data_IF_036696239269
#
_entry.id   IF_036696239269
#
_cell.length_a   1.000
_cell.length_b   1.000
_cell.length_c   1.000
_cell.angle_alpha   90.00
_cell.angle_beta   90.00
_cell.angle_gamma   90.00
#
_symmetry.space_group_name_H-M   'P 1'
#
loop_
_entity.id
_entity.type
_entity.pdbx_description
1 polymer ?
#
# COMPACT_ATOMS: atom_id res chain seq x y z
N UNK A 1 50.98 23.45 -23.71
CA UNK A 1 49.45 23.74 -24.62
C UNK A 1 48.83 23.15 -24.20
N UNK A 2 47.72 22.99 -23.14
CA UNK A 2 46.78 22.39 -22.89
C UNK A 2 46.01 22.78 -23.71
N UNK A 3 44.74 22.36 -24.52
CA UNK A 3 44.04 22.91 -25.63
C UNK A 3 42.26 22.23 -24.65
N UNK A 4 41.95 23.21 -24.52
CA UNK A 4 40.33 23.55 -23.25
C UNK A 4 39.98 22.78 -24.50
N UNK A 5 39.49 21.90 -24.84
CA UNK A 5 38.31 20.97 -25.53
C UNK A 5 37.07 21.21 -24.66
N UNK A 6 36.90 22.32 -24.09
CA UNK A 6 35.39 22.64 -23.51
C UNK A 6 34.30 22.96 -24.14
N UNK A 7 33.35 22.33 -24.60
CA UNK A 7 32.23 23.07 -25.63
C UNK A 7 31.71 24.54 -24.62
N UNK A 8 32.26 25.39 -25.44
CA UNK A 8 32.01 26.80 -24.93
C UNK A 8 30.17 27.30 -24.95
N UNK A 9 29.55 26.12 -25.54
CA UNK A 9 28.45 25.93 -25.01
C UNK A 9 27.75 25.89 -23.19
N UNK A 10 28.50 25.23 -23.11
CA UNK A 10 28.19 24.90 -21.49
C UNK A 10 29.03 26.21 -20.27
N UNK A 11 29.71 27.05 -21.06
CA UNK A 11 29.92 28.56 -19.96
C UNK A 11 28.58 29.13 -19.42
N UNK A 12 27.43 28.63 -19.76
CA UNK A 12 26.16 29.51 -19.47
C UNK A 12 26.07 28.64 -17.86
N UNK A 13 26.25 29.95 -16.98
CA UNK A 13 25.72 29.41 -15.12
C UNK A 13 24.36 28.64 -14.93
N UNK A 14 23.51 28.76 -16.11
CA UNK A 14 21.83 28.24 -15.68
C UNK A 14 22.22 26.86 -16.19
N UNK A 15 23.09 26.48 -17.20
CA UNK A 15 23.42 25.13 -17.71
C UNK A 15 23.92 24.21 -16.60
N UNK A 16 24.74 24.77 -15.39
CA UNK A 16 25.00 23.94 -14.30
C UNK A 16 23.95 23.88 -13.42
N UNK A 17 23.32 24.55 -13.67
CA UNK A 17 21.92 24.54 -12.69
C UNK A 17 21.08 23.23 -13.00
N UNK A 18 21.19 23.14 -14.52
CA UNK A 18 19.76 22.28 -15.05
C UNK A 18 20.82 20.64 -15.09
N UNK A 19 21.90 20.60 -15.28
CA UNK A 19 22.97 19.62 -15.79
C UNK A 19 24.12 19.35 -14.28
N UNK A 20 23.28 19.76 -13.31
CA UNK A 20 24.37 19.91 -12.08
C UNK A 20 24.72 18.08 -12.00
N UNK A 21 25.69 17.49 -11.84
CA UNK A 21 26.37 16.46 -11.96
C UNK A 21 25.14 15.45 -10.78
N UNK A 22 24.32 14.25 -11.43
CA UNK A 22 23.22 14.06 -10.46
C UNK A 22 24.36 13.06 -9.50
N UNK A 23 23.69 13.52 -7.95
CA UNK A 23 24.41 13.18 -6.69
C UNK A 23 24.53 11.76 -6.66
N UNK A 24 25.41 10.57 -6.79
CA UNK A 24 25.38 9.38 -7.13
C UNK A 24 25.02 9.00 -5.74
N UNK A 25 24.65 9.80 -4.88
CA UNK A 25 24.37 8.99 -3.51
C UNK A 25 22.50 9.40 -3.10
N UNK A 26 21.66 10.22 -4.59
CA UNK A 26 20.68 10.51 -4.75
C UNK A 26 19.47 9.49 -4.98
N UNK A 27 19.05 8.76 -4.14
CA UNK A 27 17.83 8.15 -4.80
C UNK A 27 17.30 8.65 -6.29
N UNK A 28 17.48 7.70 -6.85
CA UNK A 28 16.37 7.97 -8.20
C UNK A 28 15.05 7.92 -7.91
N UNK A 29 13.90 8.54 -8.48
CA UNK A 29 13.03 8.94 -8.51
C UNK A 29 11.80 7.28 -8.36
N UNK A 30 12.41 6.44 -8.87
CA UNK A 30 11.79 5.02 -9.16
C UNK A 30 12.45 4.35 -8.34
N UNK A 31 13.24 4.15 -7.37
CA UNK A 31 13.79 3.36 -6.46
C UNK A 31 13.02 4.34 -4.67
N UNK A 32 12.68 5.31 -4.82
CA UNK A 32 11.54 5.40 -3.90
C UNK A 32 10.35 5.07 -4.07
N UNK A 33 9.52 5.21 -5.34
CA UNK A 33 8.30 4.33 -5.52
C UNK A 33 8.19 3.11 -5.65
N UNK A 34 9.60 2.33 -5.50
CA UNK A 34 9.73 0.92 -5.54
C UNK A 34 10.00 0.60 -4.27
N UNK A 35 10.48 1.37 -3.35
CA UNK A 35 10.65 1.59 -1.68
C UNK A 35 8.95 1.83 -0.82
N UNK A 36 8.40 2.73 -1.46
CA UNK A 36 7.12 2.73 -1.05
C UNK A 36 5.98 2.43 -0.82
N UNK A 37 6.59 0.83 -2.07
CA UNK A 37 5.40 -0.34 -2.35
C UNK A 37 5.90 -1.36 -1.77
N UNK A 38 6.71 -1.09 -1.31
CA UNK A 38 7.88 -2.59 -0.58
C UNK A 38 7.07 -2.46 1.04
N UNK A 39 7.14 -1.46 1.45
CA UNK A 39 6.26 -1.34 3.09
C UNK A 39 5.10 -0.66 2.90
N UNK A 40 4.07 -0.83 1.88
CA UNK A 40 3.15 -0.22 1.81
C UNK A 40 2.00 -1.53 2.76
N UNK A 41 2.40 -1.05 4.63
CA UNK A 41 1.90 -1.65 5.17
C UNK A 41 -0.09 -1.63 4.99
N UNK A 42 -0.35 -2.89 4.98
CA UNK A 42 -1.66 -3.27 4.53
C UNK A 42 -3.00 -2.61 5.70
N UNK A 43 -3.13 -1.51 5.22
CA UNK A 43 -4.32 -0.60 5.94
C UNK A 43 -5.35 -1.60 6.48
N UNK A 44 -5.85 -1.20 7.65
CA UNK A 44 -6.90 -2.07 8.38
C UNK A 44 -8.16 -2.35 7.41
N UNK A 45 -8.76 -0.81 6.43
CA UNK A 45 -9.47 -1.61 5.76
C UNK A 45 -9.28 -2.95 4.84
N UNK A 46 -7.82 -3.01 3.93
CA UNK A 46 -7.51 -3.50 3.00
C UNK A 46 -7.29 -4.96 4.19
N UNK A 47 -7.62 -5.34 5.50
CA UNK A 47 -7.07 -6.49 6.08
C UNK A 47 -8.69 -6.86 6.29
N UNK A 48 -9.56 -6.00 6.70
CA UNK A 48 -11.01 -6.15 7.05
C UNK A 48 -11.30 -7.09 6.08
N UNK A 49 -11.54 -6.35 4.61
CA UNK A 49 -11.85 -7.21 3.38
C UNK A 49 -11.30 -8.22 3.16
N UNK A 50 -9.92 -8.61 3.01
CA UNK A 50 -8.85 -9.56 3.09
C UNK A 50 -9.66 -10.46 3.73
N UNK A 51 -9.21 -10.37 4.84
CA UNK A 51 -10.12 -11.28 6.36
C UNK A 51 -11.66 -11.51 6.18
N UNK A 52 -12.66 -11.03 5.90
CA UNK A 52 -14.25 -11.15 5.41
C UNK A 52 -14.68 -12.46 5.28
N UNK A 53 -13.75 -13.13 3.60
CA UNK A 53 -14.15 -13.90 3.31
C UNK A 53 -13.48 -14.87 3.16
N UNK A 54 -12.72 -15.29 4.35
CA UNK A 54 -12.02 -16.76 4.95
C UNK A 54 -12.77 -16.95 6.12
N UNK A 55 -13.06 -15.75 6.90
CA UNK A 55 -14.12 -15.76 7.97
C UNK A 55 -15.55 -16.03 7.70
N UNK A 56 -16.39 -15.53 6.53
CA UNK A 56 -17.34 -15.91 6.46
C UNK A 56 -17.29 -17.33 5.84
N UNK A 57 -16.71 -17.83 5.36
CA UNK A 57 -16.63 -19.39 4.69
C UNK A 57 -16.38 -20.16 5.71
N UNK A 58 -15.57 -19.76 6.74
CA UNK A 58 -15.09 -20.89 7.84
C UNK A 58 -16.28 -20.87 9.13
N UNK A 59 -17.47 -19.85 8.85
CA UNK A 59 -18.82 -19.45 9.78
C UNK A 59 -19.39 -20.88 8.93
N UNK A 60 -19.85 -20.49 8.01
CA UNK A 60 -20.46 -21.73 7.32
C UNK A 60 -20.06 -22.79 6.95
N UNK A 61 -18.93 -23.18 6.89
CA UNK A 61 -18.71 -24.88 7.38
C UNK A 61 -18.26 -25.55 8.92
N UNK A 62 -18.15 -24.44 9.67
CA UNK A 62 -19.00 -25.05 11.28
C UNK A 62 -20.47 -24.75 11.52
N UNK A 63 -20.82 -24.07 10.76
CA UNK A 63 -22.40 -24.20 11.28
C UNK A 63 -22.97 -25.46 10.50
N UNK A 64 -22.53 -25.69 9.46
CA UNK A 64 -23.06 -27.01 8.41
C UNK A 64 -22.54 -28.33 9.05
N UNK A 65 -21.43 -28.37 9.69
CA UNK A 65 -21.23 -29.59 10.40
C UNK A 65 -22.04 -29.55 12.13
N UNK A 66 -22.11 -28.37 12.38
CA UNK A 66 -22.75 -28.38 14.06
C UNK A 66 -24.09 -28.16 13.48
N UNK A 67 -24.74 -28.26 12.32
CA UNK A 67 -26.38 -28.48 12.01
C UNK A 67 -27.25 -27.49 12.92
N UNK A 68 -26.47 -26.06 12.29
CA UNK A 68 -27.15 -24.79 13.14
C UNK A 68 -28.10 -24.12 12.66
N UNK A 69 -29.00 -23.81 12.92
CA UNK A 69 -30.27 -23.33 12.43
C UNK A 69 -30.06 -22.16 11.70
N UNK A 70 -30.25 -22.06 10.39
CA UNK A 70 -30.12 -21.15 9.32
C UNK A 70 -30.61 -19.41 10.03
N UNK A 71 -31.66 -19.09 11.02
CA UNK A 71 -31.60 -17.85 11.49
C UNK A 71 -30.56 -17.55 12.15
N UNK A 72 -29.97 -18.55 13.16
CA UNK A 72 -28.76 -18.57 13.71
C UNK A 72 -27.49 -17.89 13.38
N UNK A 73 -27.24 -18.63 12.35
CA UNK A 73 -25.67 -18.23 11.26
C UNK A 73 -26.62 -16.97 10.72
N UNK A 74 -27.06 -16.53 10.26
CA UNK A 74 -27.49 -15.56 9.17
C UNK A 74 -27.13 -14.40 10.49
N UNK A 75 -27.74 -14.09 11.95
CA UNK A 75 -27.53 -13.49 12.86
C UNK A 75 -26.08 -13.47 13.41
N UNK A 76 -25.58 -14.25 13.53
CA UNK A 76 -23.70 -14.36 13.55
C UNK A 76 -23.54 -13.57 12.89
N UNK A 77 -23.52 -14.00 10.92
CA UNK A 77 -23.16 -13.19 9.58
C UNK A 77 -23.08 -12.12 10.38
N UNK A 78 -24.33 -11.28 10.36
CA UNK A 78 -24.95 -10.15 10.56
C UNK A 78 -23.70 -8.98 11.75
N UNK A 79 -24.18 -9.94 12.64
CA UNK A 79 -23.06 -9.00 13.95
C UNK A 79 -21.73 -9.25 13.45
N UNK A 80 -21.07 -10.18 12.51
CA UNK A 80 -19.30 -10.08 12.46
C UNK A 80 -19.35 -9.12 10.91
N UNK A 81 -20.10 -9.11 10.04
CA UNK A 81 -20.43 -8.05 9.31
C UNK A 81 -20.05 -6.63 9.94
N UNK A 82 -21.04 -6.41 10.97
CA UNK A 82 -20.97 -4.62 11.77
C UNK A 82 -19.76 -4.60 12.70
N UNK A 83 -19.07 -5.80 12.88
CA UNK A 83 -17.90 -5.98 13.52
C UNK A 83 -16.40 -5.28 12.97
N UNK A 84 -16.69 -6.58 11.41
CA UNK A 84 -15.80 -5.90 10.32
C UNK A 84 -15.79 -4.42 9.47
N UNK A 85 -17.18 -3.86 9.62
CA UNK A 85 -17.52 -2.37 9.01
C UNK A 85 -16.71 -1.70 10.02
N UNK A 86 -17.27 -1.79 11.73
CA UNK A 86 -16.83 -1.27 12.73
C UNK A 86 -14.89 -1.14 12.46
N UNK A 87 -14.13 -2.25 12.73
CA UNK A 87 -13.29 -1.86 12.76
C UNK A 87 -12.45 -1.62 11.08
N UNK A 88 -13.36 -1.43 9.81
CA UNK A 88 -12.59 -0.64 9.02
C UNK A 88 -12.56 0.67 8.87
N UNK A 89 -13.55 1.22 10.05
CA UNK A 89 -13.94 2.25 10.26
C UNK A 89 -12.65 3.21 11.10
N UNK A 90 -12.77 1.77 12.10
CA UNK A 90 -11.83 2.67 13.17
C UNK A 90 -10.11 2.90 12.66
N UNK A 91 -9.56 2.27 11.42
CA UNK A 91 -8.94 3.05 10.76
C UNK A 91 -8.98 4.35 10.78
N UNK A 92 -7.82 4.92 11.84
CA UNK A 92 -7.80 6.63 11.86
C UNK A 92 -7.14 6.89 10.23
N UNK A 93 -7.56 7.99 9.19
CA UNK A 93 -6.96 8.49 8.58
C UNK A 93 -5.73 9.56 8.40
N UNK A 94 -4.65 8.37 8.62
CA UNK A 94 -3.16 9.31 8.98
C UNK A 94 -2.49 9.03 7.58
#
# INVERSE_FOLDING_TARGET
>A
MQRDDRPRSLERKSMETIFAPLDDNEPLPRELIQEARRYRALGRRELAGALWLPVFAAVLVLAGWANVNGPVVLAVLAILLIGFVAFAMSGERK
#
